data_IF_512323698993
#
_entry.id   IF_512323698993
#
_cell.length_a   1.000
_cell.length_b   1.000
_cell.length_c   1.000
_cell.angle_alpha   90.00
_cell.angle_beta   90.00
_cell.angle_gamma   90.00
#
_symmetry.space_group_name_H-M   'P 1'
#
loop_
_entity.id
_entity.type
_entity.pdbx_description
1 polymer ?
#
# COMPACT_ATOMS: atom_id res chain seq x y z
N UNK A 1 23.89 -0.64 -10.79
CA UNK A 1 23.24 -2.72 -11.74
C UNK A 1 21.79 -2.00 -12.06
N UNK A 2 21.58 -2.57 -13.00
CA UNK A 2 20.24 -2.21 -14.24
C UNK A 2 19.55 -3.52 -13.82
N UNK A 3 18.42 -3.77 -13.97
CA UNK A 3 17.10 -4.66 -14.69
C UNK A 3 16.22 -4.29 -15.10
N UNK A 4 15.38 -5.30 -15.13
CA UNK A 4 13.73 -5.32 -15.48
C UNK A 4 13.08 -6.59 -15.21
N UNK A 5 12.00 -5.92 -15.10
CA UNK A 5 10.23 -6.96 -14.13
C UNK A 5 10.37 -8.32 -15.26
N UNK A 6 9.93 -9.47 -14.52
CA UNK A 6 9.86 -10.17 -15.08
C UNK A 6 8.43 -10.59 -15.98
N UNK A 7 8.63 -11.08 -17.12
CA UNK A 7 7.22 -12.02 -17.80
C UNK A 7 6.65 -12.54 -16.93
N UNK A 8 5.21 -11.97 -16.97
CA UNK A 8 4.23 -12.87 -16.38
C UNK A 8 2.66 -13.06 -17.06
N UNK A 9 1.66 -14.18 -17.15
CA UNK A 9 0.51 -14.44 -17.76
C UNK A 9 0.90 -13.78 -19.07
N UNK A 10 2.08 -14.35 -20.16
CA UNK A 10 2.55 -14.22 -21.33
C UNK A 10 2.80 -12.71 -21.34
N UNK A 11 2.31 -11.86 -20.71
CA UNK A 11 3.02 -10.22 -20.77
C UNK A 11 4.25 -9.93 -20.56
N UNK A 12 5.40 -9.04 -21.42
CA UNK A 12 6.27 -8.77 -20.87
C UNK A 12 6.61 -7.71 -20.19
N UNK A 13 7.63 -8.02 -18.92
CA UNK A 13 8.03 -7.08 -17.78
C UNK A 13 8.24 -5.61 -18.25
N UNK A 14 7.43 -4.93 -18.05
CA UNK A 14 7.71 -3.25 -18.49
C UNK A 14 8.39 -2.61 -17.63
N UNK A 15 8.30 -2.80 -16.57
CA UNK A 15 9.36 -1.98 -15.35
C UNK A 15 10.74 -2.36 -15.21
N UNK A 16 11.27 -1.11 -15.92
CA UNK A 16 13.07 -1.13 -15.80
C UNK A 16 13.34 -0.39 -14.26
N UNK A 17 14.35 -0.93 -13.99
CA UNK A 17 15.23 -0.53 -12.59
C UNK A 17 16.45 -0.30 -12.57
N UNK A 18 16.81 0.85 -12.47
CA UNK A 18 18.29 1.08 -11.73
C UNK A 18 18.93 1.04 -10.20
N UNK A 19 19.86 0.55 -9.73
CA UNK A 19 20.13 0.48 -8.38
C UNK A 19 21.52 1.10 -8.60
N UNK A 20 22.15 2.41 -7.56
CA UNK A 20 23.14 3.21 -7.87
C UNK A 20 23.23 3.08 -6.59
N UNK A 21 25.11 2.84 -6.11
CA UNK A 21 25.10 3.38 -5.15
C UNK A 21 26.51 3.98 -5.19
N UNK A 22 27.23 4.89 -4.39
CA UNK A 22 28.20 6.16 -3.44
C UNK A 22 28.60 5.62 -2.68
N UNK A 23 30.27 5.21 -2.58
CA UNK A 23 31.09 4.78 -1.43
C UNK A 23 31.70 5.74 -0.93
N UNK A 24 31.58 7.03 0.61
CA UNK A 24 32.23 7.72 0.92
C UNK A 24 33.14 7.00 1.93
N UNK A 25 35.09 7.27 1.64
CA UNK A 25 35.64 6.92 2.69
C UNK A 25 36.70 7.55 3.67
N UNK A 26 36.49 7.62 4.55
CA UNK A 26 37.35 8.47 5.37
C UNK A 26 38.70 7.58 6.11
N UNK A 27 40.04 7.96 6.27
CA UNK A 27 40.86 7.46 6.67
C UNK A 27 42.37 7.85 5.74
N UNK A 28 43.50 7.68 6.11
CA UNK A 28 44.71 8.13 5.51
C UNK A 28 45.14 7.63 4.10
N UNK A 29 44.82 6.74 4.33
CA UNK A 29 45.27 5.25 3.21
C UNK A 29 43.91 4.50 3.06
N UNK A 30 42.64 5.11 2.94
CA UNK A 30 41.31 4.70 2.93
C UNK A 30 41.23 4.37 0.92
N UNK A 31 41.33 3.31 0.66
CA UNK A 31 40.53 3.32 -0.26
C UNK A 31 39.29 2.15 -0.35
N UNK A 32 38.55 2.78 -2.11
CA UNK A 32 38.29 1.86 -2.49
C UNK A 32 38.29 1.42 -3.92
N UNK A 33 38.28 0.12 -4.08
CA UNK A 33 38.64 -0.17 -5.71
C UNK A 33 37.77 -1.48 -5.79
N UNK A 34 37.02 -1.59 -6.97
CA UNK A 34 36.64 -2.75 -7.57
C UNK A 34 37.32 -4.27 -7.63
N UNK A 35 36.80 -5.06 -7.05
CA UNK A 35 37.40 -6.46 -6.81
C UNK A 35 37.50 -7.43 -8.63
N UNK A 36 36.42 -7.42 -9.68
CA UNK A 36 36.40 -8.06 -10.71
C UNK A 36 35.73 -7.44 -11.33
N UNK A 37 35.57 -7.37 -12.56
CA UNK A 37 34.87 -7.00 -13.91
C UNK A 37 33.92 -8.56 -14.27
N UNK A 38 33.78 -9.41 -13.64
CA UNK A 38 32.99 -11.01 -13.87
C UNK A 38 31.93 -10.50 -12.80
N UNK A 39 32.10 -10.20 -11.68
CA UNK A 39 30.73 -9.93 -10.51
C UNK A 39 31.46 -8.86 -9.93
N UNK A 40 30.65 -7.42 -10.21
CA UNK A 40 30.94 -6.37 -9.97
C UNK A 40 31.18 -6.10 -8.55
N UNK A 41 32.08 -5.96 -7.60
CA UNK A 41 32.20 -6.05 -6.37
C UNK A 41 33.36 -5.00 -5.75
N UNK A 42 32.91 -4.28 -5.42
CA UNK A 42 33.84 -3.16 -4.51
C UNK A 42 34.40 -4.00 -3.12
N UNK A 43 35.94 -2.99 -3.08
CA UNK A 43 36.55 -3.71 -1.99
C UNK A 43 36.79 -1.92 -0.97
N UNK A 44 36.57 -2.25 -0.12
CA UNK A 44 37.16 -0.81 0.90
C UNK A 44 38.07 -1.20 1.99
N UNK A 45 39.07 -0.82 1.64
CA UNK A 45 40.52 -1.10 2.77
C UNK A 45 41.25 -0.09 3.46
N UNK A 46 41.66 -0.48 4.62
CA UNK A 46 42.41 0.82 5.54
C UNK A 46 41.30 1.79 5.85
N UNK A 47 40.05 1.79 5.70
CA UNK A 47 39.52 3.25 5.83
C UNK A 47 38.81 3.10 7.14
N UNK A 48 38.77 4.34 8.01
CA UNK A 48 38.40 4.30 9.58
C UNK A 48 36.75 4.57 9.38
N UNK A 49 36.02 4.47 8.26
CA UNK A 49 34.65 5.10 8.49
C UNK A 49 34.05 4.99 6.75
N UNK A 50 33.07 3.96 6.50
CA UNK A 50 32.84 4.63 5.02
C UNK A 50 31.16 4.59 4.82
N UNK A 51 31.01 5.63 4.59
CA UNK A 51 28.91 6.01 4.21
C UNK A 51 28.76 5.45 2.95
N UNK A 52 27.95 4.95 2.72
CA UNK A 52 27.16 4.01 1.53
C UNK A 52 25.95 4.81 1.10
N UNK A 53 25.43 5.62 0.16
CA UNK A 53 24.37 6.00 -0.21
C UNK A 53 23.67 5.17 -1.25
N UNK A 54 22.77 4.56 -1.29
CA UNK A 54 22.17 3.78 -2.10
C UNK A 54 20.68 4.64 -2.41
N UNK A 55 20.60 4.49 -3.93
CA UNK A 55 19.29 5.07 -4.90
C UNK A 55 18.72 3.77 -5.39
N UNK A 56 17.54 3.61 -5.81
CA UNK A 56 17.05 2.53 -6.51
C UNK A 56 15.83 3.43 -7.00
N UNK A 57 15.36 2.93 -8.40
CA UNK A 57 14.20 3.84 -9.36
C UNK A 57 13.95 3.68 -10.18
N UNK A 58 12.86 3.77 -10.48
CA UNK A 58 12.33 2.77 -12.31
C UNK A 58 11.84 3.66 -12.82
N UNK A 59 11.31 3.38 -14.01
CA UNK A 59 10.43 4.00 -15.13
C UNK A 59 9.07 4.31 -14.27
N UNK A 60 8.93 3.80 -13.50
CA UNK A 60 7.03 4.03 -13.43
C UNK A 60 6.76 5.27 -12.96
N UNK A 61 5.99 6.16 -13.82
CA UNK A 61 5.35 7.46 -12.83
C UNK A 61 3.67 6.65 -12.63
N UNK A 62 2.98 6.34 -13.64
CA UNK A 62 1.83 5.79 -12.93
C UNK A 62 0.90 4.92 -14.01
N UNK A 63 -0.15 4.05 -13.36
CA UNK A 63 -0.57 2.74 -13.98
C UNK A 63 -0.27 2.84 -15.56
N UNK A 64 -0.23 3.98 -16.58
CA UNK A 64 -0.79 3.63 -17.74
C UNK A 64 0.71 5.20 -18.52
N UNK A 65 1.61 5.10 -17.76
CA UNK A 65 3.19 5.76 -17.90
C UNK A 65 4.63 5.24 -17.26
N UNK A 66 4.89 5.13 -18.01
CA UNK A 66 6.49 4.21 -18.28
C UNK A 66 7.38 5.29 -18.49
N UNK A 67 7.52 6.58 -18.88
CA UNK A 67 8.38 7.10 -19.70
C UNK A 67 9.33 7.56 -19.00
N UNK A 68 9.29 7.41 -17.74
CA UNK A 68 11.00 8.11 -16.74
C UNK A 68 11.87 7.32 -17.50
N UNK A 69 13.32 8.10 -16.82
CA UNK A 69 14.50 7.37 -16.92
C UNK A 69 15.15 7.24 -15.56
N UNK A 70 15.02 5.54 -15.62
CA UNK A 70 15.00 5.69 -14.07
C UNK A 70 17.05 5.49 -13.53
N UNK A 71 17.81 5.83 -14.96
CA UNK A 71 19.03 6.01 -14.52
C UNK A 71 19.49 7.57 -14.18
N UNK A 72 18.42 8.41 -14.85
CA UNK A 72 18.75 10.32 -14.59
C UNK A 72 18.15 10.22 -13.02
N UNK A 73 16.60 9.65 -12.52
CA UNK A 73 16.14 9.90 -11.05
C UNK A 73 17.19 9.23 -10.27
N UNK A 74 17.35 8.03 -10.44
CA UNK A 74 18.44 7.67 -9.19
C UNK A 74 19.65 8.59 -9.24
N UNK A 75 19.97 8.87 -10.23
CA UNK A 75 21.73 10.05 -10.51
C UNK A 75 20.77 11.67 -9.49
N UNK A 76 19.66 11.81 -9.77
CA UNK A 76 19.05 13.16 -9.37
C UNK A 76 19.01 12.96 -7.86
N UNK A 77 18.48 11.46 -7.20
CA UNK A 77 18.86 11.30 -5.74
C UNK A 77 19.84 11.47 -5.14
N UNK A 78 20.61 11.08 -5.99
CA UNK A 78 22.41 10.75 -5.72
C UNK A 78 23.19 12.31 -5.56
N UNK A 79 22.88 12.85 -6.57
CA UNK A 79 22.82 14.32 -6.51
C UNK A 79 22.61 15.45 -4.87
N UNK A 80 21.77 15.39 -4.60
CA UNK A 80 20.87 15.80 -4.03
C UNK A 80 21.29 15.46 -2.46
N UNK A 81 22.11 14.46 -2.38
CA UNK A 81 22.41 14.16 -1.36
C UNK A 81 24.70 14.35 -1.24
N UNK A 82 24.59 14.29 -2.50
CA UNK A 82 26.35 14.30 -2.78
C UNK A 82 26.76 15.76 -1.56
N UNK A 83 27.96 15.25 -1.25
CA UNK A 83 28.76 16.22 -0.28
C UNK A 83 27.47 16.53 1.53
N UNK A 84 26.95 15.99 1.00
CA UNK A 84 26.08 16.06 2.71
C UNK A 84 26.93 15.06 3.91
N UNK A 85 26.93 15.37 4.91
CA UNK A 85 27.76 14.40 5.88
C UNK A 85 26.60 13.62 6.63
N UNK A 86 26.96 12.56 7.10
CA UNK A 86 26.32 11.59 7.54
C UNK A 86 25.00 12.00 8.82
N UNK A 87 25.69 13.10 9.73
CA UNK A 87 25.30 13.87 10.71
C UNK A 87 23.96 14.85 10.00
N UNK A 88 24.49 15.35 8.71
CA UNK A 88 23.34 16.12 8.51
C UNK A 88 22.18 15.24 7.95
N UNK A 89 22.81 14.57 7.20
CA UNK A 89 21.60 13.47 6.65
C UNK A 89 20.89 12.55 8.03
N UNK A 90 21.39 12.45 8.77
CA UNK A 90 20.47 11.60 9.93
C UNK A 90 20.18 13.01 10.17
N UNK A 91 19.89 13.82 10.82
CA UNK A 91 19.78 15.03 11.34
C UNK A 91 17.98 15.57 10.91
N UNK A 92 18.26 15.55 9.03
CA UNK A 92 16.85 15.63 8.36
C UNK A 92 16.23 14.58 8.45
N UNK A 93 16.60 13.10 8.62
CA UNK A 93 15.80 12.06 8.14
C UNK A 93 14.91 12.08 10.03
N UNK A 94 15.78 12.15 10.59
CA UNK A 94 15.24 12.29 12.43
C UNK A 94 13.98 13.13 12.84
N UNK A 95 14.25 14.77 12.06
CA UNK A 95 13.20 15.71 11.75
C UNK A 95 11.83 15.32 10.99
N UNK A 96 12.28 14.97 9.66
CA UNK A 96 11.06 14.35 8.87
C UNK A 96 10.31 13.34 9.77
N UNK A 97 11.25 12.29 10.33
CA UNK A 97 10.08 10.77 11.20
C UNK A 97 9.93 11.53 12.04
N UNK A 98 10.56 11.92 12.95
CA UNK A 98 9.74 12.76 14.49
C UNK A 98 8.32 13.31 14.70
N UNK A 99 8.40 14.03 13.35
CA UNK A 99 7.33 15.54 13.16
C UNK A 99 6.00 14.73 12.75
N UNK A 100 6.22 13.10 12.21
CA UNK A 100 5.06 12.35 12.16
C UNK A 100 5.03 11.59 13.48
N UNK A 101 6.05 10.64 13.88
CA UNK A 101 6.05 9.72 14.97
C UNK A 101 6.02 10.14 16.22
N UNK A 102 5.95 11.48 16.79
CA UNK A 102 6.34 11.91 18.11
C UNK A 102 5.27 12.88 18.35
N UNK A 103 4.17 12.80 17.25
CA UNK A 103 2.64 13.13 17.31
C UNK A 103 1.78 12.56 18.53
N UNK A 104 1.99 11.10 18.95
CA UNK A 104 1.22 10.12 19.70
C UNK A 104 2.21 9.48 20.48
N UNK A 105 2.15 9.39 21.85
CA UNK A 105 2.68 8.73 22.82
C UNK A 105 1.96 7.65 23.44
N UNK A 106 2.22 6.85 23.63
CA UNK A 106 1.27 5.78 24.50
C UNK A 106 1.92 4.97 25.79
N UNK A 107 1.47 4.68 26.40
CA UNK A 107 1.93 4.38 27.70
C UNK A 107 1.04 3.39 28.41
N UNK A 108 1.07 2.40 28.59
CA UNK A 108 0.06 1.06 29.20
C UNK A 108 0.55 0.94 31.09
N UNK A 109 1.60 1.19 31.14
CA UNK A 109 1.78 1.21 32.69
C UNK A 109 3.05 1.70 32.93
N UNK A 110 3.64 1.03 33.73
CA UNK A 110 4.75 1.39 34.50
C UNK A 110 5.92 0.42 34.15
N UNK A 111 7.39 0.60 33.24
CA UNK A 111 7.91 -0.20 33.02
C UNK A 111 8.76 -0.89 33.79
N UNK A 112 8.64 -2.00 33.81
CA UNK A 112 9.13 -3.28 34.45
C UNK A 112 10.47 -3.68 34.04
N UNK A 113 11.24 -4.69 34.68
CA UNK A 113 12.39 -5.38 34.42
C UNK A 113 12.40 -5.47 33.41
N UNK A 114 11.24 -6.31 32.69
CA UNK A 114 10.68 -7.37 31.50
C UNK A 114 10.73 -5.88 30.22
N UNK A 115 10.20 -5.34 30.60
CA UNK A 115 9.85 -4.00 29.40
C UNK A 115 11.63 -3.82 28.45
N UNK A 116 12.90 -4.08 29.47
CA UNK A 116 13.92 -4.05 28.92
C UNK A 116 14.33 -5.41 28.06
N UNK A 117 13.76 -6.58 28.35
CA UNK A 117 14.23 -7.46 27.32
C UNK A 117 14.32 -7.68 25.98
N UNK A 118 15.03 -8.17 25.31
CA UNK A 118 14.66 -8.30 23.64
C UNK A 118 13.38 -8.63 23.75
N UNK A 119 12.91 -7.84 22.44
CA UNK A 119 11.45 -8.10 22.07
C UNK A 119 10.64 -9.45 21.55
N UNK A 120 11.77 -10.24 21.56
CA UNK A 120 11.34 -11.93 21.02
C UNK A 120 10.74 -12.47 22.36
N UNK A 121 11.18 -11.82 23.40
CA UNK A 121 11.13 -12.79 24.40
C UNK A 121 9.92 -11.65 25.19
N UNK A 122 9.70 -10.77 25.04
CA UNK A 122 8.85 -9.86 25.72
C UNK A 122 7.46 -10.30 25.12
N UNK A 123 6.91 -10.50 23.93
CA UNK A 123 5.78 -10.36 23.63
C UNK A 123 5.43 -12.16 24.02
N UNK A 124 5.97 -12.83 24.44
CA UNK A 124 5.82 -14.34 25.25
C UNK A 124 5.32 -14.05 26.77
N UNK A 125 5.67 -12.72 27.31
CA UNK A 125 5.08 -12.10 28.62
C UNK A 125 3.32 -11.61 28.80
N UNK A 126 2.40 -12.10 27.96
CA UNK A 126 1.34 -11.46 28.56
C UNK A 126 0.67 -11.61 29.12
N UNK A 127 0.88 -12.29 30.28
CA UNK A 127 -0.13 -12.30 31.46
C UNK A 127 0.70 -12.81 32.91
N UNK A 128 0.12 -12.42 33.90
CA UNK A 128 0.14 -12.99 35.29
C UNK A 128 1.10 -11.76 36.20
N UNK A 129 2.15 -12.46 36.81
CA UNK A 129 3.00 -10.98 37.47
C UNK A 129 4.04 -10.15 37.15
N UNK A 130 4.66 -11.49 36.02
CA UNK A 130 5.77 -10.61 35.07
C UNK A 130 5.47 -10.48 33.40
N UNK A 131 4.17 -9.73 33.51
CA UNK A 131 3.70 -9.67 32.12
C UNK A 131 4.12 -8.41 31.97
N UNK A 132 4.49 -7.80 31.28
CA UNK A 132 4.99 -6.67 30.20
C UNK A 132 3.60 -5.85 29.03
N UNK A 133 2.84 -5.00 30.06
CA UNK A 133 2.11 -4.34 29.15
C UNK A 133 2.40 -3.39 28.31
N UNK A 134 3.90 -3.07 28.32
CA UNK A 134 4.19 -2.12 27.55
C UNK A 134 4.36 -2.69 26.00
N UNK A 135 4.20 -4.26 25.80
CA UNK A 135 4.31 -5.02 24.70
C UNK A 135 3.08 -4.36 23.85
N UNK A 136 2.17 -4.15 24.21
CA UNK A 136 1.01 -3.64 23.02
C UNK A 136 0.79 -1.92 23.18
N UNK A 137 2.11 -1.45 24.08
CA UNK A 137 2.28 0.47 23.72
C UNK A 137 3.02 0.10 22.20
N UNK A 138 4.04 -0.75 22.29
CA UNK A 138 5.09 -1.14 20.98
C UNK A 138 4.52 -1.76 20.02
N UNK A 139 3.70 -2.43 20.13
CA UNK A 139 2.72 -2.64 18.98
C UNK A 139 1.72 -1.49 18.00
N UNK A 140 1.16 -1.14 18.72
CA UNK A 140 0.74 0.10 18.15
C UNK A 140 1.38 1.14 17.63
N UNK A 141 2.45 1.52 18.75
CA UNK A 141 3.80 2.18 17.89
C UNK A 141 4.41 1.40 16.65
N UNK A 142 4.47 0.60 16.67
CA UNK A 142 5.05 -0.21 15.48
C UNK A 142 3.98 0.02 14.14
N UNK A 143 2.71 -0.08 14.66
CA UNK A 143 1.54 -0.11 13.18
C UNK A 143 2.01 1.38 12.68
N UNK A 144 2.15 2.42 13.33
CA UNK A 144 2.43 3.88 12.99
C UNK A 144 3.62 3.90 12.48
N UNK A 145 4.52 3.31 13.09
CA UNK A 145 5.85 3.20 12.25
C UNK A 145 6.11 3.08 10.83
N UNK A 146 5.66 1.55 10.69
CA UNK A 146 5.47 0.94 9.55
C UNK A 146 4.61 1.91 8.38
N UNK A 147 3.46 2.26 8.90
CA UNK A 147 2.59 3.37 8.09
C UNK A 147 3.73 4.26 7.40
N UNK A 148 4.38 4.96 8.40
CA UNK A 148 5.06 6.10 7.72
C UNK A 148 6.37 5.74 7.20
N UNK A 149 6.50 4.46 7.03
CA UNK A 149 7.95 3.96 6.44
C UNK A 149 7.52 3.71 4.54
N UNK A 150 6.29 3.25 4.63
CA UNK A 150 5.82 2.64 3.40
C UNK A 150 4.64 3.12 2.89
N UNK A 151 4.25 3.52 3.51
CA UNK A 151 3.13 4.76 2.92
C UNK A 151 3.42 6.32 2.47
N UNK A 152 4.09 6.78 2.00
CA UNK A 152 3.90 8.38 1.96
C UNK A 152 4.42 8.96 0.34
N UNK A 153 5.16 9.92 -0.08
CA UNK A 153 5.49 10.27 -1.30
C UNK A 153 5.85 8.98 -2.28
N UNK A 154 4.42 7.81 -2.63
CA UNK A 154 5.11 6.44 -3.08
C UNK A 154 3.89 5.92 -3.39
N UNK A 155 4.02 4.79 -4.00
CA UNK A 155 2.12 3.96 -3.80
C UNK A 155 2.05 3.69 -2.18
N UNK A 156 0.71 3.28 -2.16
CA UNK A 156 0.13 2.95 -0.56
C UNK A 156 0.89 1.52 -0.42
N UNK A 157 0.76 1.30 1.15
CA UNK A 157 1.16 -0.41 1.24
C UNK A 157 0.56 -1.11 1.29
N UNK A 158 0.96 -2.43 0.40
CA UNK A 158 0.14 -3.18 0.02
C UNK A 158 0.30 -4.20 1.01
N UNK A 159 -0.32 -5.45 0.96
CA UNK A 159 -0.12 -6.87 1.73
C UNK A 159 0.99 -7.12 2.57
N UNK A 160 2.35 -6.70 2.48
CA UNK A 160 3.48 -6.56 2.76
C UNK A 160 4.12 -5.38 3.00
N UNK A 161 3.28 -4.34 2.96
CA UNK A 161 3.90 -2.58 2.71
C UNK A 161 4.81 -2.38 1.60
N UNK A 162 6.12 -2.62 1.59
CA UNK A 162 7.13 -2.46 0.97
C UNK A 162 8.09 -3.28 0.75
N UNK A 163 7.90 -4.56 1.96
CA UNK A 163 9.00 -5.65 2.67
C UNK A 163 8.71 -7.03 1.87
N UNK A 164 9.41 -6.88 0.76
CA UNK A 164 9.09 -8.69 0.10
C UNK A 164 10.62 -9.19 -0.48
N UNK A 165 10.66 -10.21 -0.51
CA UNK A 165 12.40 -10.99 -1.05
C UNK A 165 11.66 -12.18 -1.84
N UNK A 166 10.65 -12.27 -2.30
CA UNK A 166 10.32 -13.46 -3.19
C UNK A 166 9.72 -12.88 -4.24
N UNK A 167 9.96 -12.86 -5.53
CA UNK A 167 9.47 -12.80 -6.93
C UNK A 167 8.04 -12.87 -7.03
N UNK A 168 7.79 -14.21 -6.45
CA UNK A 168 6.18 -14.69 -6.37
C UNK A 168 5.63 -14.59 -5.04
N UNK A 169 4.89 -13.70 -4.15
CA UNK A 169 4.67 -13.50 -3.23
C UNK A 169 3.18 -13.84 -2.86
N UNK A 170 2.85 -14.09 -1.65
CA UNK A 170 1.44 -14.90 -1.41
C UNK A 170 0.57 -13.76 -2.00
N UNK A 171 -0.51 -13.97 -2.99
CA UNK A 171 -1.30 -12.97 -3.53
C UNK A 171 -0.86 -12.09 -4.24
N UNK A 172 0.35 -12.33 -4.69
CA UNK A 172 0.91 -11.39 -5.56
C UNK A 172 1.31 -10.15 -4.88
N UNK A 173 1.54 -9.91 -3.27
CA UNK A 173 1.42 -9.04 -2.54
C UNK A 173 0.59 -7.47 -2.93
N UNK A 174 -0.46 -7.60 -3.68
CA UNK A 174 -0.91 -6.90 -4.46
C UNK A 174 -1.51 -6.15 -3.51
N UNK A 175 -2.65 -5.06 -3.76
CA UNK A 175 -3.88 -4.32 -3.10
C UNK A 175 -4.72 -5.58 -2.52
N UNK A 176 -5.51 -6.33 -2.17
CA UNK A 176 -6.69 -6.93 -1.65
C UNK A 176 -7.79 -5.58 -1.03
N UNK A 177 -8.54 -5.46 -1.68
CA UNK A 177 -9.55 -4.22 -1.35
C UNK A 177 -11.25 -4.86 -0.95
N UNK A 178 -10.94 -5.77 -0.50
CA UNK A 178 -12.36 -6.18 0.13
C UNK A 178 -12.10 -7.03 1.58
N UNK A 179 -10.67 -5.75 2.13
CA UNK A 179 -10.42 -5.85 3.75
C UNK A 179 -9.40 -5.29 3.97
N UNK A 180 -8.16 -6.09 2.91
CA UNK A 180 -6.62 -5.97 3.32
C UNK A 180 -6.09 -4.41 3.64
N UNK A 181 -6.12 -4.00 1.98
CA UNK A 181 -5.96 -2.05 1.91
C UNK A 181 -6.92 -1.51 2.77
N UNK A 182 -7.96 -1.63 3.07
CA UNK A 182 -8.78 -0.81 4.37
C UNK A 182 -8.05 -1.07 5.82
N UNK A 183 -7.89 -2.28 5.75
CA UNK A 183 -6.84 -2.20 7.10
C UNK A 183 -5.64 -1.81 7.19
N UNK A 184 -4.98 -1.82 6.13
CA UNK A 184 -3.61 -1.24 5.83
C UNK A 184 -4.01 0.57 6.03
N UNK A 185 -4.93 1.10 6.38
CA UNK A 185 -5.35 2.42 6.17
C UNK A 185 -6.10 2.87 7.63
N UNK A 186 -6.42 2.50 8.09
CA UNK A 186 -7.73 2.68 9.03
C UNK A 186 -6.95 2.87 10.28
N UNK A 187 -5.55 3.16 10.68
CA UNK A 187 -5.05 3.38 12.15
C UNK A 187 -4.31 4.83 11.55
N UNK A 188 -4.98 5.61 10.41
CA UNK A 188 -3.70 6.59 9.89
C UNK A 188 -4.72 7.58 10.55
N UNK A 189 -6.17 7.95 10.65
CA UNK A 189 -6.70 9.05 11.32
C UNK A 189 -6.56 9.18 13.22
N UNK A 190 -6.79 7.66 13.66
CA UNK A 190 -6.91 8.04 14.79
C UNK A 190 -5.58 7.61 15.30
N UNK A 191 -4.45 7.65 15.05
CA UNK A 191 -3.22 7.90 15.58
C UNK A 191 -2.30 9.06 14.67
N UNK A 192 -2.98 9.88 14.05
CA UNK A 192 -2.49 10.96 13.88
C UNK A 192 -1.31 11.28 12.58
N UNK A 193 -1.46 9.91 11.78
CA UNK A 193 -0.15 10.24 10.79
C UNK A 193 -1.36 10.32 9.14
N UNK A 194 -2.39 11.31 9.12
CA UNK A 194 -3.47 10.90 7.91
C UNK A 194 -2.42 11.37 6.81
N UNK A 195 -1.03 11.75 6.74
CA UNK A 195 -0.30 11.95 5.46
C UNK A 195 0.03 10.55 4.92
N UNK A 196 -0.35 9.76 5.62
CA UNK A 196 -0.11 7.97 5.27
C UNK A 196 -1.01 7.67 4.04
N UNK A 197 -2.12 7.98 3.91
CA UNK A 197 -3.61 8.16 2.88
C UNK A 197 -3.18 8.58 1.86
N UNK A 198 -2.12 10.15 1.75
CA UNK A 198 -2.02 10.66 0.40
C UNK A 198 -2.15 9.65 -0.72
N UNK A 199 -1.34 8.49 -0.90
CA UNK A 199 -1.07 7.93 -2.18
C UNK A 199 -1.90 6.80 -2.17
N UNK A 200 -3.41 6.50 -0.79
CA UNK A 200 -4.57 5.79 -1.23
C UNK A 200 -5.51 6.70 -2.19
N UNK A 201 -5.39 8.04 -1.80
CA UNK A 201 -6.20 8.52 -2.57
C UNK A 201 -6.03 9.13 -4.28
N UNK A 202 -4.58 8.40 -4.32
CA UNK A 202 -4.00 8.01 -5.73
C UNK A 202 -4.47 7.20 -6.56
N UNK A 203 -4.17 5.99 -5.69
CA UNK A 203 -4.65 4.70 -6.35
C UNK A 203 -6.29 4.84 -5.96
N UNK A 204 -7.07 5.46 -5.62
CA UNK A 204 -8.83 5.19 -5.51
C UNK A 204 -9.02 5.83 -6.97
N UNK A 205 -8.32 7.27 -6.89
CA UNK A 205 -8.42 7.92 -8.06
C UNK A 205 -7.81 7.48 -9.63
N UNK A 206 -6.83 6.47 -9.65
CA UNK A 206 -6.35 5.63 -10.79
C UNK A 206 -7.22 4.37 -11.03
N UNK A 207 -7.64 4.17 -10.01
CA UNK A 207 -8.65 2.71 -10.00
C UNK A 207 -10.21 3.16 -10.82
N UNK A 208 -10.39 4.30 -10.26
CA UNK A 208 -11.47 5.39 -10.91
C UNK A 208 -11.45 5.74 -12.36
N UNK A 209 -10.16 5.61 -13.00
CA UNK A 209 -10.41 6.48 -14.25
C UNK A 209 -9.85 4.45 -15.04
N UNK A 210 -9.54 3.61 -14.52
CA UNK A 210 -9.63 1.94 -14.76
C UNK A 210 -11.18 1.48 -15.05
N UNK A 211 -11.24 1.88 -13.76
CA UNK A 211 -13.00 1.04 -13.18
C UNK A 211 -14.22 1.54 -14.51
N UNK A 212 -13.74 3.03 -15.04
CA UNK A 212 -14.97 2.99 -16.25
C UNK A 212 -15.19 2.65 -17.12
N UNK A 213 -13.75 1.87 -17.75
CA UNK A 213 -13.81 1.10 -18.93
C UNK A 213 -14.27 -0.22 -18.46
N UNK A 214 -13.95 -0.91 -17.01
CA UNK A 214 -14.39 -2.30 -16.73
C UNK A 214 -16.10 -1.91 -16.51
N UNK A 215 -16.66 -0.27 -16.01
CA UNK A 215 -17.99 -0.62 -15.65
C UNK A 215 -18.72 -1.01 -17.33
N UNK A 216 -17.75 -0.46 -18.46
CA UNK A 216 -18.69 -0.40 -20.00
C UNK A 216 -18.59 -1.73 -19.83
N UNK A 217 -17.48 -2.55 -20.18
CA UNK A 217 -17.22 -3.82 -20.84
C UNK A 217 -17.90 -4.71 -20.65
N UNK A 218 -17.61 -4.55 -19.14
CA UNK A 218 -18.01 -5.82 -18.01
C UNK A 218 -19.72 -5.67 -17.89
N UNK A 219 -20.49 -4.72 -17.12
CA UNK A 219 -21.96 -4.21 -16.91
C UNK A 219 -22.50 -3.74 -17.81
N UNK A 220 -21.91 -3.36 -19.26
CA UNK A 220 -22.24 -2.56 -20.45
C UNK A 220 -23.24 -0.93 -19.49
N UNK A 221 -22.48 -0.52 -18.28
CA UNK A 221 -22.77 0.85 -17.71
C UNK A 221 -21.81 1.41 -18.06
N UNK A 222 -22.05 3.15 -18.69
CA UNK A 222 -21.60 3.93 -19.29
C UNK A 222 -21.45 5.27 -18.16
N UNK A 223 -21.94 4.79 -16.70
CA UNK A 223 -22.02 5.72 -15.77
C UNK A 223 -21.13 5.15 -14.78
N UNK A 224 -20.40 6.42 -14.16
CA UNK A 224 -19.72 5.60 -12.69
C UNK A 224 -18.44 4.99 -12.77
N UNK A 225 -18.18 4.06 -12.25
CA UNK A 225 -17.04 3.05 -12.02
C UNK A 225 -17.16 2.19 -10.80
N UNK A 226 -16.20 0.79 -11.04
CA UNK A 226 -16.30 0.07 -10.56
C UNK A 226 -14.87 -0.12 -10.29
N UNK A 227 -14.31 -1.08 -9.53
CA UNK A 227 -13.54 -2.41 -8.68
C UNK A 227 -13.70 -3.51 -8.19
N UNK A 228 -13.06 -4.33 -8.16
CA UNK A 228 -13.75 -5.93 -7.42
C UNK A 228 -12.83 -6.08 -6.42
N UNK A 229 -12.53 -7.13 -5.92
CA UNK A 229 -11.59 -7.20 -4.75
C UNK A 229 -10.30 -7.22 -4.54
N UNK A 230 -9.47 -6.94 -5.40
CA UNK A 230 -7.85 -6.87 -5.92
C UNK A 230 -7.68 -5.63 -6.84
N UNK A 231 -6.50 -4.99 -6.45
CA UNK A 231 -5.96 -4.06 -7.77
C UNK A 231 -4.35 -4.10 -7.50
N UNK A 232 -3.91 -3.33 -8.31
CA UNK A 232 -2.12 -3.88 -8.16
C UNK A 232 -1.73 -2.06 -9.10
N UNK A 233 -0.37 -2.22 -9.20
CA UNK A 233 0.48 -0.74 -9.82
C UNK A 233 -0.22 -0.89 -11.00
N UNK A 234 -0.74 -1.42 -11.58
CA UNK A 234 -1.54 -1.19 -13.17
C UNK A 234 -3.23 -0.90 -13.08
N UNK A 235 -3.50 -0.94 -12.03
CA UNK A 235 -5.09 -0.28 -11.44
C UNK A 235 -5.83 -1.13 -11.98
N UNK A 236 -5.41 -2.25 -12.00
CA UNK A 236 -6.71 -3.44 -12.27
C UNK A 236 -7.96 -3.39 -12.16
N UNK A 237 -8.70 -3.22 -12.50
CA UNK A 237 -10.35 -3.06 -11.88
C UNK A 237 -11.36 -4.29 -11.97
N UNK A 238 -10.73 -5.50 -12.62
CA UNK A 238 -11.66 -6.19 -13.32
C UNK A 238 -11.67 -7.04 -12.16
N UNK A 239 -12.72 -8.23 -12.26
CA UNK A 239 -12.48 -9.81 -11.37
C UNK A 239 -11.27 -10.17 -12.13
N UNK A 240 -10.68 -10.96 -10.66
CA UNK A 240 -9.20 -11.39 -11.03
C UNK A 240 -9.84 -13.17 -10.18
N UNK A 241 -8.85 -13.77 -10.92
CA UNK A 241 -8.61 -15.34 -9.56
C UNK A 241 -9.90 -16.51 -10.04
N UNK A 242 -10.84 -16.11 -9.42
CA UNK A 242 -12.22 -16.71 -9.70
C UNK A 242 -13.82 -16.38 -9.49
N UNK A 243 -14.67 -16.38 -9.74
CA UNK A 243 -15.78 -16.06 -9.33
C UNK A 243 -16.56 -16.10 -7.72
N UNK A 244 -15.86 -17.55 -7.64
CA UNK A 244 -16.09 -17.90 -6.15
C UNK A 244 -15.41 -16.69 -5.04
N UNK A 245 -14.95 -15.78 -5.54
CA UNK A 245 -14.14 -14.62 -4.45
C UNK A 245 -14.20 -13.20 -5.32
N UNK A 246 -13.95 -13.36 -6.69
CA UNK A 246 -13.15 -12.27 -7.45
C UNK A 246 -14.41 -11.05 -7.98
N UNK A 247 -15.71 -11.96 -8.26
CA UNK A 247 -16.86 -11.30 -8.13
C UNK A 247 -17.50 -10.57 -7.09
N UNK A 248 -16.94 -9.10 -7.11
CA UNK A 248 -17.38 -8.49 -5.55
C UNK A 248 -17.16 -6.93 -6.19
N UNK A 249 -18.01 -6.39 -6.63
CA UNK A 249 -17.83 -4.91 -7.07
C UNK A 249 -18.26 -3.35 -6.04
N UNK A 250 -17.53 -4.20 -4.84
CA UNK A 250 -17.99 -3.23 -3.44
C UNK A 250 -16.37 -2.74 -2.96
N UNK A 251 -15.70 -3.26 -3.64
CA UNK A 251 -14.61 -2.39 -3.48
C UNK A 251 -14.48 -0.96 -3.66
N UNK A 252 -15.03 -0.35 -4.18
CA UNK A 252 -15.02 1.11 -4.34
C UNK A 252 -15.96 1.52 -3.16
N UNK A 253 -17.28 1.08 -2.76
CA UNK A 253 -17.91 1.58 -1.67
C UNK A 253 -17.09 1.54 -0.51
N UNK A 254 -16.37 0.92 0.08
CA UNK A 254 -15.11 0.27 1.01
C UNK A 254 -13.99 1.33 1.42
N UNK A 255 -13.67 1.52 0.08
CA UNK A 255 -12.51 2.51 0.19
C UNK A 255 -12.83 4.13 -0.20
N UNK A 256 -14.26 4.14 -0.72
CA UNK A 256 -14.38 5.53 -0.31
C UNK A 256 -14.51 5.87 1.05
N UNK A 257 -15.15 4.82 2.04
CA UNK A 257 -15.43 5.14 3.01
C UNK A 257 -14.37 5.91 3.99
N UNK A 258 -12.73 6.01 3.77
CA UNK A 258 -11.49 6.47 3.63
C UNK A 258 -11.82 7.79 3.43
N UNK A 259 -12.17 7.98 2.29
CA UNK A 259 -12.06 9.45 1.61
C UNK A 259 -13.42 10.26 2.13
N UNK A 260 -13.99 9.76 2.62
CA UNK A 260 -15.40 9.87 3.36
C UNK A 260 -15.04 10.77 5.45
N UNK A 261 -14.23 9.40 5.38
CA UNK A 261 -13.52 9.79 7.04
C UNK A 261 -12.23 11.07 7.19
N UNK A 262 -11.73 10.95 6.63
CA UNK A 262 -10.68 11.73 6.31
C UNK A 262 -11.17 13.03 5.73
N UNK A 263 -12.45 13.55 5.40
CA UNK A 263 -12.57 14.67 5.82
C UNK A 263 -13.88 14.91 7.08
N UNK A 264 -14.27 13.77 7.48
CA UNK A 264 -14.91 13.95 9.03
C UNK A 264 -13.76 14.18 10.14
N UNK A 265 -12.40 13.77 9.91
CA UNK A 265 -11.72 13.85 10.81
C UNK A 265 -11.56 15.38 11.27
N UNK A 266 -11.12 16.09 9.88
CA UNK A 266 -11.17 17.06 9.85
C UNK A 266 -11.77 18.29 9.23
N UNK A 267 -12.85 18.64 9.69
CA UNK A 267 -14.12 18.54 8.57
C UNK A 267 -13.35 20.18 8.14
N UNK A 268 -13.88 20.79 7.23
CA UNK A 268 -12.97 22.22 6.24
C UNK A 268 -14.29 22.29 5.55
N UNK A 269 -15.13 23.19 5.33
CA UNK A 269 -16.30 23.36 4.36
C UNK A 269 -15.93 23.86 3.38
N UNK A 270 -14.57 24.94 2.66
CA UNK A 270 -14.13 24.92 2.06
C UNK A 270 -13.12 24.03 1.23
N UNK A 271 -12.75 22.63 2.08
CA UNK A 271 -11.67 21.44 1.58
C UNK A 271 -11.98 21.54 -0.38
N UNK A 272 -10.59 21.55 -0.98
CA UNK A 272 -10.58 21.01 -2.30
C UNK A 272 -10.26 20.22 -2.32
N UNK A 273 -10.39 18.93 -1.43
CA UNK A 273 -10.25 17.68 -1.45
C UNK A 273 -11.64 16.81 -1.14
N UNK A 274 -12.47 17.09 -0.73
CA UNK A 274 -13.58 16.75 -0.35
C UNK A 274 -14.37 17.34 -2.36
N UNK A 275 -14.43 18.35 -2.79
CA UNK A 275 -15.08 19.22 -3.86
C UNK A 275 -14.13 18.46 -5.19
N UNK A 276 -13.36 18.48 -4.84
CA UNK A 276 -12.20 17.83 -6.01
C UNK A 276 -12.11 16.38 -6.77
N UNK A 277 -12.28 15.97 -5.32
CA UNK A 277 -11.52 14.49 -5.49
C UNK A 277 -12.49 13.38 -5.01
N UNK A 278 -12.67 13.86 -3.33
CA UNK A 278 -13.55 12.86 -2.53
C UNK A 278 -15.09 12.73 -3.49
N UNK A 279 -15.57 13.61 -3.52
CA UNK A 279 -16.75 13.72 -3.54
C UNK A 279 -17.74 13.44 -5.55
N UNK A 280 -16.56 14.12 -6.21
CA UNK A 280 -16.88 13.42 -7.50
C UNK A 280 -16.39 11.84 -7.99
N UNK A 281 -15.82 11.35 -7.26
CA UNK A 281 -15.33 9.88 -6.87
C UNK A 281 -16.42 8.92 -6.03
N UNK A 282 -16.94 9.66 -4.92
CA UNK A 282 -18.24 9.21 -4.74
C UNK A 282 -19.64 9.08 -5.29
N UNK A 283 -19.82 10.58 -5.70
CA UNK A 283 -20.49 10.42 -7.08
C UNK A 283 -21.14 9.46 -8.06
N UNK A 284 -19.25 9.42 -8.87
CA UNK A 284 -19.37 8.51 -10.00
C UNK A 284 -19.23 7.03 -9.51
N UNK A 285 -19.32 6.18 -8.02
CA UNK A 285 -19.97 5.20 -7.85
C UNK A 285 -21.35 4.87 -7.11
N UNK A 286 -21.60 6.14 -7.13
CA UNK A 286 -23.39 6.17 -6.91
C UNK A 286 -24.11 6.01 -8.28
N UNK A 287 -23.35 6.94 -9.20
CA UNK A 287 -23.85 6.62 -10.51
C UNK A 287 -24.34 5.22 -11.13
N UNK A 288 -23.07 4.79 -11.04
CA UNK A 288 -22.76 2.68 -11.28
C UNK A 288 -23.73 2.51 -10.62
N UNK A 289 -23.81 2.62 -9.24
CA UNK A 289 -25.14 1.73 -8.46
C UNK A 289 -26.01 2.02 -9.02
N UNK A 290 -26.64 3.13 -9.20
CA UNK A 290 -28.16 3.56 -9.70
C UNK A 290 -28.44 2.77 -10.92
N UNK A 291 -27.15 2.54 -12.17
CA UNK A 291 -27.34 1.48 -13.14
C UNK A 291 -26.91 -0.35 -12.97
N UNK A 292 -26.44 -0.45 -11.66
CA UNK A 292 -25.92 -1.77 -11.09
C UNK A 292 -27.14 -2.48 -10.83
N UNK A 293 -27.80 -1.80 -9.47
CA UNK A 293 -28.83 -2.32 -8.71
C UNK A 293 -30.08 -2.71 -9.55
N UNK A 294 -30.86 -3.98 -9.03
CA UNK A 294 -31.89 -4.58 -9.77
C UNK A 294 -32.82 -4.57 -8.98
N UNK A 295 -34.40 -4.69 -9.64
CA UNK A 295 -35.25 -4.86 -7.82
C UNK A 295 -35.37 -7.10 -8.05
N UNK A 296 -34.94 -7.33 -6.94
CA UNK A 296 -35.23 -8.64 -6.67
C UNK A 296 -36.42 -9.19 -7.32
N UNK A 297 -36.61 -10.57 -7.88
CA UNK A 297 -37.45 -11.14 -7.91
C UNK A 297 -38.30 -11.74 -7.36
N UNK A 298 -39.35 -11.77 -7.26
CA UNK A 298 -41.06 -11.89 -6.10
C UNK A 298 -40.82 -13.62 -5.63
N UNK A 299 -39.80 -14.25 -6.04
CA UNK A 299 -39.90 -15.51 -5.30
C UNK A 299 -38.44 -15.63 -5.02
N UNK A 300 -37.54 -15.00 -4.64
CA UNK A 300 -36.47 -14.23 -4.12
C UNK A 300 -36.70 -13.52 -3.06
N UNK A 301 -35.73 -14.16 -1.59
CA UNK A 301 -35.52 -12.78 -0.47
C UNK A 301 -34.21 -12.20 -1.09
N UNK A 302 -34.00 -10.86 -0.66
CA UNK A 302 -35.11 -10.03 -0.20
C UNK A 302 -36.14 -9.72 -1.31
N UNK A 303 -37.56 -10.47 -1.48
CA UNK A 303 -38.81 -10.16 -1.82
C UNK A 303 -38.86 -8.27 -2.93
N UNK A 304 -38.63 -7.97 -3.85
CA UNK A 304 -39.18 -6.51 -4.20
C UNK A 304 -37.92 -5.52 -3.80
N UNK A 305 -37.00 -6.22 -3.44
CA UNK A 305 -35.90 -5.26 -2.86
C UNK A 305 -34.63 -4.55 -4.09
N UNK A 306 -34.89 -3.45 -4.00
CA UNK A 306 -33.42 -3.47 -4.83
C UNK A 306 -32.31 -3.56 -4.35
N UNK A 307 -31.49 -4.68 -5.00
CA UNK A 307 -30.44 -5.82 -4.80
C UNK A 307 -29.37 -5.39 -5.69
N UNK A 308 -27.94 -5.93 -5.41
CA UNK A 308 -27.13 -6.20 -6.32
C UNK A 308 -27.28 -7.83 -6.89
N UNK A 309 -26.95 -7.87 -8.59
CA UNK A 309 -26.85 -8.99 -9.03
C UNK A 309 -25.99 -9.50 -10.06
N UNK A 310 -24.77 -10.32 -10.10
CA UNK A 310 -24.69 -10.80 -8.74
C UNK A 310 -23.93 -10.27 -7.58
N UNK A 311 -24.31 -10.91 -6.45
CA UNK A 311 -23.04 -10.23 -5.40
C UNK A 311 -22.93 -11.57 -4.35
N UNK A 312 -22.04 -11.36 -3.54
CA UNK A 312 -21.41 -12.57 -2.71
C UNK A 312 -20.31 -11.83 -1.04
N UNK A 313 -21.11 -12.80 -0.17
CA UNK A 313 -20.54 -12.25 1.17
C UNK A 313 -18.68 -13.02 1.16
N UNK A 314 -17.77 -12.23 0.54
CA UNK A 314 -16.29 -12.51 1.09
C UNK A 314 -15.87 -13.17 1.92
N UNK A 315 -15.12 -14.52 2.24
CA UNK A 315 -14.89 -15.50 1.07
C UNK A 315 -15.66 -16.37 0.84
N UNK A 316 -17.21 -17.03 1.46
CA UNK A 316 -18.04 -17.81 1.95
C UNK A 316 -18.62 -17.93 0.94
N UNK A 317 -18.93 -19.41 0.69
CA UNK A 317 -20.09 -20.71 0.08
C UNK A 317 -21.14 -20.12 0.46
N UNK A 318 -21.96 -20.66 -0.17
CA UNK A 318 -23.72 -20.62 -0.10
C UNK A 318 -24.10 -22.27 -0.02
N UNK A 319 -23.15 -23.33 -0.62
CA UNK A 319 -23.45 -24.05 -0.67
C UNK A 319 -22.66 -24.80 -1.68
N UNK A 320 -22.98 -26.23 -1.84
CA UNK A 320 -22.35 -26.95 -3.17
C UNK A 320 -23.70 -27.04 -4.76
N UNK A 321 -22.86 -26.91 -5.60
CA UNK A 321 -23.42 -26.77 -6.96
C UNK A 321 -22.40 -28.21 -7.53
N UNK A 322 -23.25 -29.25 -8.14
CA UNK A 322 -22.29 -30.34 -9.06
C UNK A 322 -20.51 -30.36 -8.52
N UNK A 323 -20.87 -31.03 -7.18
CA UNK A 323 -19.82 -30.63 -6.48
C UNK A 323 -18.49 -29.68 -6.42
N UNK A 324 -19.16 -28.59 -6.58
CA UNK A 324 -18.51 -27.54 -6.57
C UNK A 324 -19.22 -26.40 -5.66
N UNK A 325 -18.01 -25.54 -5.09
CA UNK A 325 -18.44 -24.79 -3.64
C UNK A 325 -18.83 -23.70 -4.66
N UNK A 326 -20.31 -22.65 -4.57
CA UNK A 326 -20.46 -21.75 -5.34
C UNK A 326 -20.51 -20.47 -4.01
N UNK A 327 -20.92 -19.35 -4.57
CA UNK A 327 -20.76 -18.26 -3.73
C UNK A 327 -21.72 -16.79 -4.09
N UNK A 328 -22.08 -16.78 -5.74
CA UNK A 328 -22.66 -15.89 -5.98
C UNK A 328 -24.07 -15.95 -5.64
N UNK A 329 -25.22 -14.96 -5.62
CA UNK A 329 -26.15 -14.70 -5.03
C UNK A 329 -26.77 -13.64 -5.42
N UNK A 330 -27.93 -12.96 -4.81
CA UNK A 330 -28.66 -11.96 -4.97
C UNK A 330 -28.67 -11.44 -3.56
N UNK A 331 -28.15 -10.16 -3.83
CA UNK A 331 -27.42 -9.40 -2.41
C UNK A 331 -28.83 -8.81 -1.97
#
# INVERSE_FOLDING_TARGET
MTGQGTAMYGLPGSINFVVKAEFTVSGTTAEVKPTSDVRPTLSISNADEALIVIAIDTNYIRYNDLSADPNERATQTLANVRGKSFVSMLQTHVEDHSSLFGRVNISLGVPSSNTFLPTNIRKDLEDGPDADQDIFALYAQYGRYLGIASSRNTEPSNLQGIWNQVLSPDWGSKHTVNINQQMNSWFAEPFNVAETLDPLWSLISEVAERGKIDALETYNISRGWVCHHNTGIWRDSAPIDAAFYGFWPYAPAWLLQHMYEHYVFNPDPDSSFLRDTAYPLMKGLSEFYMDFLVEAPLNVEPNGYIVPNPSMSPEHGIGNYNDSNVSLTYG
#
